data_IF_621841220854
#
_entry.id   IF_621841220854
#
_cell.length_a   1.000
_cell.length_b   1.000
_cell.length_c   1.000
_cell.angle_alpha   90.00
_cell.angle_beta   90.00
_cell.angle_gamma   90.00
#
_symmetry.space_group_name_H-M   'P 1'
#
loop_
_entity.id
_entity.type
_entity.pdbx_description
1 polymer ?
#
# COMPACT_ATOMS: atom_id res chain seq x y z
N UNK A 1 9.25 -5.99 3.39
CA UNK A 1 8.17 -5.48 2.66
C UNK A 1 7.18 -6.11 2.31
N UNK A 2 5.66 -5.52 2.84
CA UNK A 2 4.30 -5.57 3.00
C UNK A 2 3.48 -4.72 1.31
N UNK A 3 2.49 -5.46 0.89
CA UNK A 3 2.08 -5.08 -0.30
C UNK A 3 1.45 -3.55 -0.15
N UNK A 4 0.85 -2.56 -0.96
CA UNK A 4 -0.06 -1.57 -1.11
C UNK A 4 -0.98 -2.31 -0.07
N UNK A 5 -1.85 -1.49 1.44
CA UNK A 5 -3.08 -1.70 1.84
C UNK A 5 -3.10 -3.31 2.79
N UNK A 6 -2.03 -3.42 2.68
CA UNK A 6 -2.11 -5.26 3.02
C UNK A 6 -2.67 -5.08 3.91
N UNK A 7 -2.98 -4.20 5.06
CA UNK A 7 -4.40 -4.22 6.40
C UNK A 7 -5.12 -2.98 6.13
N UNK A 8 -6.40 -3.62 6.09
CA UNK A 8 -7.19 -4.55 6.00
C UNK A 8 -6.90 -5.67 4.90
N UNK A 9 -6.48 -4.95 3.79
CA UNK A 9 -7.09 -5.76 1.79
C UNK A 9 -7.06 -4.28 1.29
N UNK A 10 -6.70 -4.75 0.12
CA UNK A 10 -7.19 -3.76 -1.13
C UNK A 10 -8.33 -3.41 -1.32
N UNK A 11 -8.81 -2.02 -1.68
CA UNK A 11 -9.97 -2.03 -1.53
C UNK A 11 -11.01 -2.36 -3.25
N UNK A 12 -10.61 -3.52 -3.43
CA UNK A 12 -11.00 -4.05 -4.76
C UNK A 12 -12.15 -3.70 -5.23
N UNK A 13 -13.38 -3.43 -4.21
CA UNK A 13 -14.60 -3.44 -4.40
C UNK A 13 -15.09 -1.69 -5.08
N UNK A 14 -13.71 -1.24 -4.73
CA UNK A 14 -13.59 0.39 -5.38
C UNK A 14 -14.45 0.51 -6.71
N UNK A 15 -13.72 -0.62 -7.70
CA UNK A 15 -14.13 -0.83 -9.12
C UNK A 15 -15.59 -0.83 -9.14
N UNK A 16 -16.33 -0.94 -8.49
CA UNK A 16 -18.00 -0.98 -8.77
C UNK A 16 -18.47 0.07 -7.95
N UNK A 17 -18.58 1.01 -7.60
CA UNK A 17 -18.68 2.15 -7.08
C UNK A 17 -20.34 2.43 -7.71
N UNK A 18 -20.99 2.08 -8.57
CA UNK A 18 -22.46 2.42 -8.67
C UNK A 18 -23.18 1.13 -8.11
N UNK A 19 -22.20 -0.37 -7.74
CA UNK A 19 -22.99 -1.21 -7.33
C UNK A 19 -24.09 -1.04 -6.07
N UNK A 20 -25.22 -1.34 -5.74
CA UNK A 20 -25.98 -0.98 -4.35
C UNK A 20 -25.16 -1.29 -3.16
N UNK A 21 -24.30 -2.78 -3.35
CA UNK A 21 -23.77 -3.06 -1.48
C UNK A 21 -22.41 -1.99 -1.83
N UNK A 22 -22.01 -1.18 -2.66
CA UNK A 22 -20.70 -0.69 -2.30
C UNK A 22 -20.84 0.25 -1.27
N UNK A 23 -21.78 0.87 -0.60
CA UNK A 23 -22.07 2.06 0.40
C UNK A 23 -21.55 1.08 1.98
N UNK A 24 -22.75 -0.58 1.48
CA UNK A 24 -22.00 -0.94 3.08
C UNK A 24 -20.52 -1.92 2.96
N UNK A 25 -20.01 -1.89 1.94
CA UNK A 25 -18.39 -2.03 1.52
C UNK A 25 -17.18 -1.33 2.29
N UNK A 26 -18.07 0.19 1.86
CA UNK A 26 -16.85 1.01 2.12
C UNK A 26 -17.03 1.60 3.42
N UNK A 27 -18.16 1.66 3.94
CA UNK A 27 -18.75 1.89 5.24
C UNK A 27 -17.58 0.63 6.25
N UNK A 28 -17.76 -0.69 6.38
CA UNK A 28 -17.13 -1.48 6.61
C UNK A 28 -15.41 -1.25 6.81
N UNK A 29 -15.02 -1.19 5.27
CA UNK A 29 -13.44 -0.74 5.16
C UNK A 29 -12.84 0.53 6.06
N UNK A 30 -13.87 1.45 5.80
CA UNK A 30 -13.58 2.72 6.50
C UNK A 30 -13.66 2.23 8.05
N UNK A 31 -14.80 1.55 8.62
CA UNK A 31 -14.87 1.23 10.14
C UNK A 31 -13.25 0.40 10.62
N UNK A 32 -12.82 -0.77 9.37
CA UNK A 32 -11.55 -1.53 9.51
C UNK A 32 -10.15 -0.51 9.40
N UNK A 33 -10.15 0.43 9.19
CA UNK A 33 -8.82 1.35 8.46
C UNK A 33 -8.28 1.55 10.08
N UNK A 34 -6.98 1.44 9.22
CA UNK A 34 -6.10 1.38 10.60
C UNK A 34 -6.14 2.88 11.20
N UNK A 35 -6.17 3.29 12.12
CA UNK A 35 -5.80 4.67 12.82
C UNK A 35 -3.90 4.66 13.19
N UNK A 36 -3.22 5.49 13.09
CA UNK A 36 -1.47 5.74 13.06
C UNK A 36 -1.13 6.38 14.04
N UNK A 37 -1.31 6.74 15.45
CA UNK A 37 -0.97 5.59 16.40
C UNK A 37 -2.25 4.86 16.34
N UNK A 38 -2.17 3.46 16.73
CA UNK A 38 -3.10 2.45 17.35
C UNK A 38 -2.95 1.58 18.17
N UNK A 39 -3.61 0.52 18.65
CA UNK A 39 -3.51 -0.83 19.03
C UNK A 39 -2.88 -1.90 18.26
N UNK A 40 -3.66 -1.36 16.48
CA UNK A 40 -2.91 -2.11 15.33
C UNK A 40 -1.85 -1.91 15.47
N UNK A 41 -1.35 -0.56 14.96
CA UNK A 41 0.23 -0.16 14.83
C UNK A 41 1.18 -0.76 16.04
N UNK A 42 0.62 -0.50 17.21
CA UNK A 42 1.59 -1.35 18.41
C UNK A 42 1.62 -2.58 18.35
N UNK A 43 0.88 -3.46 17.48
CA UNK A 43 0.89 -4.66 17.24
C UNK A 43 1.88 -5.32 16.10
N UNK A 44 1.74 -4.46 15.44
CA UNK A 44 2.97 -4.09 14.21
C UNK A 44 4.37 -3.75 15.14
N UNK A 45 4.13 -2.94 15.50
CA UNK A 45 5.44 -2.76 16.42
C UNK A 45 6.34 -3.45 17.53
N UNK A 46 5.29 -4.29 17.83
CA UNK A 46 6.23 -5.50 18.88
C UNK A 46 6.38 -6.97 18.02
N UNK A 47 5.60 -7.03 16.34
CA UNK A 47 6.02 -7.98 15.84
C UNK A 47 7.19 -7.66 15.25
N UNK A 48 7.73 -6.68 14.58
CA UNK A 48 8.87 -5.68 14.30
C UNK A 48 9.98 -6.00 15.31
N UNK A 49 9.85 -5.43 16.29
CA UNK A 49 11.35 -5.53 17.69
C UNK A 49 11.12 -6.85 17.81
N UNK A 50 10.40 -8.09 17.91
CA UNK A 50 10.39 -9.52 18.66
C UNK A 50 11.46 -10.05 17.04
N UNK A 51 10.84 -9.35 15.76
CA UNK A 51 11.54 -9.97 14.63
C UNK A 51 13.19 -9.23 14.10
N UNK A 52 13.23 -8.29 15.51
CA UNK A 52 14.71 -7.68 14.85
C UNK A 52 14.92 -7.12 13.57
N UNK A 53 13.37 -6.68 12.78
CA UNK A 53 13.44 -6.46 11.41
C UNK A 53 12.72 -4.65 11.25
N UNK A 54 13.50 -3.87 10.31
CA UNK A 54 12.73 -2.91 9.99
C UNK A 54 11.34 -3.42 8.85
N UNK A 55 10.22 -2.85 9.03
CA UNK A 55 8.84 -3.44 8.27
C UNK A 55 8.55 -1.53 7.61
N UNK A 56 8.47 -2.24 6.13
CA UNK A 56 7.51 -1.13 5.37
C UNK A 56 6.16 -1.75 4.82
N UNK A 57 4.90 -1.57 5.56
CA UNK A 57 3.72 -2.29 5.27
C UNK A 57 2.96 -1.25 4.86
N UNK A 58 1.90 -1.48 3.58
CA UNK A 58 0.80 -0.88 3.14
C UNK A 58 -0.30 -0.69 4.20
N UNK A 59 -1.06 -0.12 4.30
CA UNK A 59 -2.02 0.62 5.34
C UNK A 59 -3.14 1.00 5.03
N UNK A 60 -4.51 0.97 5.09
CA UNK A 60 -5.66 1.60 4.81
C UNK A 60 -5.76 2.71 5.97
N UNK A 61 -4.93 3.66 5.91
CA UNK A 61 -5.33 4.71 7.25
C UNK A 61 -6.35 5.42 7.30
N UNK A 62 -7.15 5.45 8.02
CA UNK A 62 -8.02 6.37 8.70
C UNK A 62 -7.88 7.47 9.34
N UNK A 63 -8.28 8.67 9.26
CA UNK A 63 -7.76 9.73 9.52
C UNK A 63 -8.36 9.88 10.98
N UNK A 64 -7.68 10.58 12.14
CA UNK A 64 -8.77 10.47 13.20
C UNK A 64 -9.21 11.92 13.42
N UNK A 65 -8.99 12.87 12.10
CA UNK A 65 -9.41 14.49 12.34
C UNK A 65 -10.64 14.17 11.61
N UNK A 66 -10.76 13.82 11.04
CA UNK A 66 -12.05 13.69 9.96
C UNK A 66 -13.12 12.35 10.22
N UNK A 67 -12.36 11.39 10.94
CA UNK A 67 -13.46 10.17 10.93
C UNK A 67 -13.52 9.17 9.99
N UNK A 68 -14.05 9.78 8.76
CA UNK A 68 -14.22 9.10 7.72
C UNK A 68 -13.08 9.02 6.46
N UNK A 69 -12.29 9.99 6.39
CA UNK A 69 -11.39 10.43 5.58
C UNK A 69 -10.33 8.61 5.80
N UNK A 70 -9.91 7.87 4.60
CA UNK A 70 -9.13 6.91 5.02
C UNK A 70 -8.17 7.09 3.19
N UNK A 71 -6.82 7.00 3.39
CA UNK A 71 -5.65 7.44 2.80
C UNK A 71 -5.22 5.98 2.66
N UNK A 72 -4.63 6.27 1.85
CA UNK A 72 -3.32 5.11 1.19
C UNK A 72 -2.12 5.17 1.44
N UNK A 73 -1.88 4.20 2.67
CA UNK A 73 -0.62 4.58 3.23
C UNK A 73 0.62 3.66 3.43
N UNK A 74 1.86 3.62 3.31
CA UNK A 74 3.04 2.85 3.11
C UNK A 74 3.41 3.80 5.15
N UNK A 75 3.22 2.46 5.66
CA UNK A 75 3.68 2.47 7.15
C UNK A 75 5.50 2.20 6.92
N UNK A 76 6.11 2.90 7.80
CA UNK A 76 7.75 2.69 8.31
C UNK A 76 7.69 2.38 9.39
N UNK A 77 8.30 0.96 10.49
CA UNK A 77 8.31 0.53 11.39
C UNK A 77 9.70 0.30 11.50
N UNK A 78 10.59 0.79 12.72
CA UNK A 78 11.94 0.54 12.96
C UNK A 78 12.22 -1.14 13.90
N UNK A 79 13.22 -1.74 13.59
CA UNK A 79 13.38 -3.08 14.34
C UNK A 79 13.66 -3.12 15.80
N UNK A 80 13.49 -1.73 16.49
CA UNK A 80 13.44 -0.92 17.84
C UNK A 80 11.62 -1.21 17.86
N UNK A 81 11.22 -1.39 17.23
CA UNK A 81 9.69 -1.58 17.49
C UNK A 81 8.74 0.29 17.80
N UNK A 82 9.31 1.11 16.65
CA UNK A 82 8.93 1.95 17.01
C UNK A 82 8.23 2.30 15.37
N UNK A 83 6.93 3.36 15.09
CA UNK A 83 6.97 4.19 13.86
C UNK A 83 8.16 5.24 13.85
N UNK A 84 8.57 4.89 12.26
CA UNK A 84 9.76 6.01 11.27
C UNK A 84 8.80 6.88 10.92
N UNK A 85 7.81 6.73 10.43
CA UNK A 85 7.13 7.73 10.11
C UNK A 85 5.92 6.87 8.91
N UNK A 86 5.34 7.64 8.12
CA UNK A 86 4.51 7.19 6.65
C UNK A 86 4.14 7.95 5.70
N UNK A 87 3.64 7.08 4.69
CA UNK A 87 3.84 7.70 3.38
C UNK A 87 2.58 7.59 2.97
N UNK A 88 1.65 8.95 2.82
CA UNK A 88 0.35 8.84 1.71
C UNK A 88 0.58 8.98 1.14
N UNK A 89 -0.37 7.86 -0.10
CA UNK A 89 -0.39 7.98 -1.25
C UNK A 89 -0.76 9.69 -1.88
N UNK A 90 -0.17 9.94 -3.10
CA UNK A 90 -0.53 11.60 -3.48
C UNK A 90 -1.50 11.42 -4.49
N UNK A 91 -1.97 10.66 -5.25
CA UNK A 91 -2.84 10.39 -5.84
C UNK A 91 -3.21 8.91 -6.14
N UNK A 92 -4.60 8.71 -5.35
CA UNK A 92 -5.44 7.74 -5.55
C UNK A 92 -5.50 7.19 -7.59
N UNK A 93 -5.22 5.97 -7.50
CA UNK A 93 -5.44 5.42 -9.15
C UNK A 93 -6.90 4.93 -9.42
N UNK A 94 -7.65 6.24 -10.32
CA UNK A 94 -8.69 5.32 -11.05
C UNK A 94 -9.58 5.38 -10.20
N UNK A 95 -10.29 4.56 -9.88
CA UNK A 95 -11.37 3.98 -8.89
C UNK A 95 -11.03 4.19 -7.24
N UNK A 96 -9.73 4.05 -7.01
CA UNK A 96 -9.41 4.44 -5.72
C UNK A 96 -10.01 5.66 -5.18
N UNK A 97 -10.13 6.38 -6.01
CA UNK A 97 -10.76 7.62 -5.96
C UNK A 97 -11.90 8.47 -5.08
N UNK A 98 -12.71 6.76 -5.05
CA UNK A 98 -13.91 6.62 -4.51
C UNK A 98 -14.04 6.31 -3.23
N UNK A 99 -12.71 5.68 -2.26
CA UNK A 99 -11.92 5.19 -1.72
C UNK A 99 -11.32 6.19 -0.85
N UNK A 100 -10.07 5.98 -1.16
CA UNK A 100 -9.12 7.11 -0.67
C UNK A 100 -8.93 8.55 -1.10
N UNK A 101 -8.48 9.13 0.24
CA UNK A 101 -7.92 10.70 -0.01
C UNK A 101 -7.07 10.93 -0.55
N UNK A 102 -6.04 12.27 -0.99
CA UNK A 102 -5.12 12.27 -1.52
C UNK A 102 -3.87 12.75 -0.47
N UNK A 103 -2.77 12.20 -0.57
CA UNK A 103 -1.64 12.95 0.10
C UNK A 103 -1.03 14.02 -0.30
N UNK A 104 -0.58 15.00 0.14
CA UNK A 104 0.13 16.33 -0.46
C UNK A 104 1.60 16.25 -0.29
N UNK A 105 2.47 15.20 -0.41
CA UNK A 105 4.05 15.12 -0.39
C UNK A 105 4.35 15.56 0.75
N UNK A 106 4.01 16.25 2.18
CA UNK A 106 4.74 16.24 3.31
C UNK A 106 5.16 14.92 3.81
N UNK A 107 4.51 13.96 3.48
CA UNK A 107 5.18 12.77 4.27
C UNK A 107 6.18 11.51 2.95
N UNK A 108 6.62 12.37 2.10
CA UNK A 108 7.63 11.84 1.13
C UNK A 108 9.43 12.27 2.12
N UNK A 109 9.22 11.73 2.77
CA UNK A 109 10.89 11.28 3.52
C UNK A 109 11.35 10.22 3.87
N UNK A 110 12.78 10.38 3.51
CA UNK A 110 13.52 9.53 4.04
C UNK A 110 14.31 8.99 5.73
N UNK A 111 14.18 7.81 5.64
CA UNK A 111 14.23 7.27 7.00
C UNK A 111 16.12 6.91 7.10
N UNK A 112 16.81 7.48 7.98
CA UNK A 112 18.22 6.60 8.28
C UNK A 112 17.97 5.53 9.23
N UNK A 113 18.60 4.55 8.37
CA UNK A 113 19.09 2.81 8.67
C UNK A 113 20.63 2.61 8.87
N UNK A 114 20.81 1.72 9.35
CA UNK A 114 22.31 1.12 9.63
C UNK A 114 22.42 0.63 8.16
N UNK A 115 21.97 0.34 7.51
CA UNK A 115 22.05 -0.08 5.75
C UNK A 115 21.65 0.79 4.57
N UNK A 116 21.29 1.97 5.13
CA UNK A 116 20.82 2.83 4.41
C UNK A 116 19.68 4.08 4.36
N UNK A 117 19.25 5.00 3.47
CA UNK A 117 18.35 6.00 3.93
C UNK A 117 17.24 4.91 2.79
N UNK A 118 16.19 4.46 3.51
CA UNK A 118 14.84 3.92 3.34
C UNK A 118 13.98 5.22 3.05
N UNK A 119 13.17 4.63 1.82
CA UNK A 119 11.86 5.56 1.36
C UNK A 119 11.01 4.61 0.57
N UNK A 120 9.80 4.82 0.49
CA UNK A 120 9.14 4.11 -0.74
C UNK A 120 7.74 4.82 -1.30
N UNK A 121 6.94 4.43 -2.31
CA UNK A 121 6.14 4.82 -2.64
C UNK A 121 5.49 3.63 -2.88
N UNK A 122 3.81 3.80 -3.35
CA UNK A 122 2.60 3.06 -4.11
C UNK A 122 2.20 3.27 -5.06
N UNK A 123 2.60 1.85 -5.44
CA UNK A 123 1.78 1.43 -6.91
C UNK A 123 2.06 2.55 -8.03
N UNK A 124 0.53 3.11 -8.68
CA UNK A 124 1.50 3.73 -9.82
C UNK A 124 1.64 5.04 -9.69
N UNK A 125 2.13 5.51 -8.10
CA UNK A 125 3.43 6.80 -8.20
C UNK A 125 4.53 6.49 -8.50
N UNK A 126 5.17 5.24 -8.83
CA UNK A 126 6.55 4.84 -9.85
C UNK A 126 6.08 5.53 -11.05
N UNK A 127 4.96 5.84 -11.72
CA UNK A 127 4.67 6.00 -13.05
C UNK A 127 4.68 7.72 -12.99
N UNK A 128 4.65 8.45 -11.95
CA UNK A 128 4.95 9.91 -11.61
C UNK A 128 6.28 10.36 -11.47
N UNK A 129 6.82 10.81 -11.94
CA UNK A 129 8.45 11.14 -12.53
C UNK A 129 8.78 12.10 -10.79
N UNK A 130 7.79 12.85 -10.80
CA UNK A 130 8.48 13.76 -9.66
C UNK A 130 8.62 13.46 -8.08
N UNK A 131 7.31 12.32 -7.09
CA UNK A 131 7.60 11.84 -6.35
C UNK A 131 8.93 11.11 -6.46
N UNK A 132 8.91 9.85 -7.53
CA UNK A 132 10.36 9.73 -7.26
C UNK A 132 11.88 10.22 -7.46
N UNK A 133 11.54 11.24 -8.03
CA UNK A 133 12.41 12.00 -8.07
C UNK A 133 13.17 12.91 -6.81
N UNK A 134 11.91 13.46 -5.99
CA UNK A 134 12.00 14.00 -4.73
C UNK A 134 12.74 13.02 -3.85
N UNK A 135 12.39 11.43 -3.97
CA UNK A 135 12.95 10.83 -3.12
C UNK A 135 14.83 10.73 -3.59
N UNK A 136 14.78 10.84 -4.58
CA UNK A 136 16.03 10.62 -5.45
C UNK A 136 16.64 11.53 -4.83
N UNK A 137 16.68 13.06 -4.55
CA UNK A 137 17.27 13.85 -4.62
C UNK A 137 17.53 14.22 -2.92
N UNK A 138 16.79 13.15 -1.91
CA UNK A 138 17.31 13.46 -0.77
C UNK A 138 18.43 12.42 -0.59
N UNK A 139 18.70 11.67 -1.53
CA UNK A 139 19.58 10.54 -1.66
C UNK A 139 18.95 9.09 -1.21
N UNK A 140 17.99 8.48 -1.36
CA UNK A 140 17.31 7.28 -0.78
C UNK A 140 18.26 6.22 -1.84
N UNK A 141 18.27 5.64 -1.30
CA UNK A 141 19.14 4.30 -1.11
C UNK A 141 18.82 2.66 -1.08
N UNK A 142 17.74 2.70 0.35
CA UNK A 142 16.85 1.49 -0.22
C UNK A 142 15.37 1.81 -0.69
N UNK A 143 14.73 1.44 -1.43
CA UNK A 143 13.03 1.65 -1.75
C UNK A 143 12.13 0.61 -1.11
N UNK A 144 11.17 1.11 -0.76
CA UNK A 144 10.44 0.12 -0.42
C UNK A 144 9.14 0.23 -1.72
N UNK A 145 8.86 -0.63 -2.65
CA UNK A 145 7.96 -0.54 -3.62
C UNK A 145 6.80 -0.93 -3.74
N UNK A 146 5.34 -0.86 -2.96
CA UNK A 146 4.90 -1.83 -2.33
C UNK A 146 3.32 -1.93 -3.54
N UNK A 147 2.89 -2.84 -3.65
CA UNK A 147 1.82 -2.81 -4.70
C UNK A 147 0.38 -3.42 -4.18
N UNK A 148 -0.80 -3.40 -4.75
CA UNK A 148 -1.89 -3.99 -4.01
C UNK A 148 -1.70 -5.63 -4.80
N UNK A 149 -1.03 -5.59 -5.65
CA UNK A 149 -0.85 -7.35 -6.68
C UNK A 149 -0.36 -6.89 -7.97
N UNK A 150 0.17 -8.14 -8.53
CA UNK A 150 0.93 -8.13 -9.73
C UNK A 150 -0.32 -7.91 -11.25
N UNK A 151 0.50 -6.81 -11.53
CA UNK A 151 -0.69 -5.73 -12.72
C UNK A 151 0.19 -5.71 -13.99
N UNK A 152 0.24 -6.83 -14.59
CA UNK A 152 0.91 -6.97 -16.26
C UNK A 152 2.37 -6.52 -16.10
N UNK A 153 2.97 -7.06 -15.50
CA UNK A 153 4.87 -6.62 -15.55
C UNK A 153 5.02 -5.35 -15.22
N UNK A 154 4.49 -4.52 -15.02
CA UNK A 154 4.38 -2.86 -14.73
C UNK A 154 5.30 -2.51 -13.67
N UNK A 155 5.40 -3.13 -12.63
CA UNK A 155 5.52 -3.03 -11.39
C UNK A 155 7.28 -3.39 -11.33
N UNK A 156 7.07 -4.22 -12.30
CA UNK A 156 8.57 -5.06 -12.51
C UNK A 156 9.48 -3.61 -13.10
N UNK A 157 8.85 -3.02 -14.41
CA UNK A 157 9.66 -2.60 -14.78
C UNK A 157 9.53 -1.39 -14.29
N UNK A 158 8.67 -0.24 -13.75
CA UNK A 158 8.80 0.52 -13.23
C UNK A 158 10.18 0.84 -11.53
N UNK A 159 9.86 -0.48 -11.44
CA UNK A 159 10.96 -1.35 -10.05
C UNK A 159 12.15 -0.91 -10.29
N UNK A 160 12.30 -1.79 -11.91
CA UNK A 160 14.08 -1.84 -12.11
C UNK A 160 14.50 -0.40 -12.40
N UNK A 161 13.38 0.63 -13.72
CA UNK A 161 13.72 2.10 -13.86
C UNK A 161 14.22 2.74 -12.42
N UNK A 162 12.96 2.86 -11.72
CA UNK A 162 13.08 3.87 -10.17
C UNK A 162 15.25 3.06 -9.39
N UNK A 163 15.22 1.65 -9.74
CA UNK A 163 16.47 1.40 -9.09
C UNK A 163 17.62 1.78 -9.78
N UNK A 164 17.78 2.07 -11.51
CA UNK A 164 18.54 2.64 -11.92
C UNK A 164 18.93 4.17 -12.11
N UNK A 165 17.54 4.71 -11.94
CA UNK A 165 17.80 5.95 -11.59
C UNK A 165 17.90 6.30 -10.34
N UNK A 166 17.65 5.77 -9.52
CA UNK A 166 18.19 6.40 -8.37
C UNK A 166 19.61 5.29 -7.82
N UNK A 167 20.13 4.76 -8.75
CA UNK A 167 21.13 4.11 -8.16
C UNK A 167 21.15 3.13 -6.40
N UNK A 168 20.13 2.80 -6.35
CA UNK A 168 19.73 2.50 -4.65
C UNK A 168 18.88 0.71 -5.52
N UNK A 169 18.56 0.02 -4.33
CA UNK A 169 17.94 -1.08 -3.97
C UNK A 169 16.48 -1.05 -4.20
N UNK A 170 15.50 -1.59 -5.07
CA UNK A 170 13.92 -1.89 -4.50
C UNK A 170 13.94 -3.27 -3.65
N UNK A 171 13.38 -2.88 -3.11
CA UNK A 171 12.39 -4.29 -2.76
C UNK A 171 10.58 -3.74 -3.28
N UNK A 172 10.65 -4.99 -4.19
CA UNK A 172 9.50 -4.79 -4.64
C UNK A 172 8.05 -5.76 -3.65
N UNK A 173 6.93 -5.38 -3.36
CA UNK A 173 6.15 -5.83 -2.62
C UNK A 173 4.82 -6.50 -3.47
N UNK A 174 4.69 -6.79 -3.73
CA UNK A 174 3.35 -7.24 -4.27
C UNK A 174 2.27 -7.87 -3.54
N UNK A 175 0.69 -7.79 -3.78
CA UNK A 175 0.12 -8.52 -2.51
C UNK A 175 -0.77 -9.89 -3.46
N UNK A 176 -0.67 -10.54 -2.41
CA UNK A 176 -1.19 -12.40 -2.60
C UNK A 176 -2.42 -12.15 -2.56
N UNK A 177 -3.64 -12.41 -3.28
CA UNK A 177 -5.16 -12.40 -2.48
C UNK A 177 -5.64 -13.81 -3.54
N UNK A 178 -6.19 -14.67 -2.73
CA UNK A 178 -6.58 -15.66 -3.70
C UNK A 178 -8.28 -15.74 -3.24
N UNK A 179 -9.38 -16.12 -3.65
CA UNK A 179 -10.35 -16.32 -3.98
C UNK A 179 -10.94 -17.11 -2.80
N UNK A 180 -10.41 -17.95 -2.12
CA UNK A 180 -10.60 -18.35 -0.92
C UNK A 180 -10.22 -17.70 0.31
N UNK A 181 -9.42 -16.99 0.25
CA UNK A 181 -8.86 -15.76 1.11
C UNK A 181 -10.08 -14.68 1.55
N UNK A 182 -10.87 -14.36 0.68
CA UNK A 182 -11.90 -13.69 0.84
C UNK A 182 -12.90 -13.76 1.95
N UNK A 183 -13.53 -12.98 2.41
CA UNK A 183 -14.52 -13.50 3.51
C UNK A 183 -16.31 -13.44 2.26
N UNK A 184 -16.77 -14.48 2.69
CA UNK A 184 -17.87 -15.09 2.12
C UNK A 184 -18.64 -14.15 1.43
N UNK A 185 -19.15 -12.72 2.11
CA UNK A 185 -19.95 -11.83 1.70
C UNK A 185 -19.32 -10.86 0.67
N UNK A 186 -17.89 -10.44 1.18
CA UNK A 186 -17.24 -10.00 -0.36
C UNK A 186 -16.80 -11.06 -1.92
N UNK A 187 -17.16 -12.17 -1.28
CA UNK A 187 -16.91 -13.38 -2.32
C UNK A 187 -18.72 -13.08 -3.14
N UNK A 188 -19.29 -13.57 -2.13
CA UNK A 188 -20.81 -13.33 -3.23
C UNK A 188 -21.09 -12.19 -3.87
N UNK A 189 -20.66 -11.00 -3.27
CA UNK A 189 -20.59 -9.54 -4.18
C UNK A 189 -20.23 -9.40 -5.23
N UNK A 190 -19.02 -10.24 -5.30
CA UNK A 190 -18.00 -10.33 -6.17
C UNK A 190 -18.15 -11.15 -7.82
N UNK A 191 -18.81 -12.25 -6.89
CA UNK A 191 -19.85 -13.65 -8.19
C UNK A 191 -21.10 -12.72 -8.71
N UNK A 192 -21.75 -11.65 -7.86
CA UNK A 192 -23.15 -11.36 -8.52
C UNK A 192 -22.89 -9.96 -9.22
N UNK A 193 -21.94 -9.60 -9.70
CA UNK A 193 -21.52 -8.36 -10.90
C UNK A 193 -21.12 -9.41 -11.45
N UNK A 194 -21.05 -10.53 -11.59
CA UNK A 194 -20.82 -11.06 -13.00
C UNK A 194 -19.20 -11.58 -13.00
N UNK A 195 -19.73 -12.70 -14.00
CA UNK A 195 -18.42 -13.47 -14.50
C UNK A 195 -17.22 -12.87 -15.21
N UNK A 196 -17.30 -11.74 -15.29
CA UNK A 196 -16.02 -10.41 -14.99
C UNK A 196 -15.24 -10.65 -14.22
N UNK A 197 -15.28 -11.19 -13.05
CA UNK A 197 -14.51 -11.00 -11.77
C UNK A 197 -13.15 -11.85 -11.64
N UNK A 198 -13.17 -13.09 -12.40
CA UNK A 198 -11.68 -13.05 -12.91
C UNK A 198 -10.68 -12.28 -13.56
N UNK A 199 -11.39 -11.24 -14.17
CA UNK A 199 -10.52 -10.30 -14.66
C UNK A 199 -10.30 -9.28 -13.96
N UNK A 200 -11.04 -8.79 -12.58
CA UNK A 200 -11.55 -7.71 -12.18
C UNK A 200 -10.96 -8.07 -10.78
N UNK A 201 -10.34 -8.99 -10.24
CA UNK A 201 -9.97 -9.83 -9.63
C UNK A 201 -8.42 -9.57 -10.06
N UNK A 202 -7.48 -8.84 -10.42
CA UNK A 202 -6.54 -9.14 -10.79
C UNK A 202 -5.72 -10.14 -10.02
N UNK A 203 -5.12 -10.98 -10.67
CA UNK A 203 -4.24 -11.77 -10.37
C UNK A 203 -3.39 -11.44 -9.57
N UNK A 204 -3.35 -11.33 -8.14
CA UNK A 204 -2.36 -11.09 -7.27
C UNK A 204 -1.75 -12.38 -6.94
N UNK A 205 -0.63 -12.00 -7.92
CA UNK A 205 0.23 -13.81 -7.90
C UNK A 205 1.19 -13.44 -6.96
N UNK A 206 1.45 -12.28 -6.23
CA UNK A 206 2.54 -12.25 -5.69
C UNK A 206 4.07 -11.44 -5.80
N UNK A 207 4.05 -11.21 -6.88
CA UNK A 207 5.20 -10.50 -7.34
C UNK A 207 6.30 -9.91 -7.06
N UNK A 208 6.78 -10.49 -6.32
CA UNK A 208 8.15 -9.77 -5.07
C UNK A 208 9.53 -10.04 -5.45
N UNK A 209 10.49 -9.59 -5.50
CA UNK A 209 11.47 -9.08 -5.57
C UNK A 209 12.60 -8.42 -4.98
N UNK A 210 14.09 -8.55 -5.02
CA UNK A 210 14.78 -7.47 -5.04
C UNK A 210 15.42 -7.25 -6.13
N UNK A 211 15.54 -5.79 -6.29
CA UNK A 211 16.35 -5.34 -8.04
C UNK A 211 17.49 -4.73 -6.73
#
# INVERSE_FOLDING_TARGET
VFGETWVPGYASFAAWASHPAFRGLLQRFILNGVEVPSPATDALCAAARRAGTDVAIGVAERDTTTGGTIYCTLLFIGREGRILGKHRKLKPTMYERTVWGEGDGSTLRLYDRPYGRLGGLNCWEHEMVLPGYALIAQGIQVHAGVWPGGVFCRQEVLSRAFAMQAAAYVVMAGGLLREEDMPSDIREYAMEIGGRTRQLLMPCDGDSGII
#
